data_IF_796467753288
#
_entry.id   IF_796467753288
#
_cell.length_a   1.000
_cell.length_b   1.000
_cell.length_c   1.000
_cell.angle_alpha   90.00
_cell.angle_beta   90.00
_cell.angle_gamma   90.00
#
_symmetry.space_group_name_H-M   'P 1'
#
loop_
_entity.id
_entity.type
_entity.pdbx_description
1 polymer ?
#
# COMPACT_ATOMS: atom_id res chain seq x y z
N UNK A 1 -18.13 -8.90 -7.82
CA UNK A 1 -16.85 -9.13 -8.80
C UNK A 1 -15.64 -9.80 -8.30
N UNK A 2 -15.12 -10.61 -9.21
CA UNK A 2 -13.50 -10.73 -8.75
C UNK A 2 -12.42 -9.71 -9.63
N UNK A 3 -11.57 -9.03 -9.03
CA UNK A 3 -11.05 -8.40 -9.39
C UNK A 3 -9.19 -8.55 -9.42
N UNK A 4 -8.34 -8.15 -10.64
CA UNK A 4 -6.97 -7.74 -9.97
C UNK A 4 -6.68 -6.53 -9.21
N UNK A 5 -5.94 -6.67 -7.88
CA UNK A 5 -5.87 -5.21 -7.33
C UNK A 5 -4.26 -4.58 -7.88
N UNK A 6 -4.72 -3.28 -8.09
CA UNK A 6 -3.75 -2.10 -8.32
C UNK A 6 -2.84 -2.14 -7.16
N UNK A 7 -1.50 -1.19 -7.13
CA UNK A 7 -0.56 -1.24 -6.39
C UNK A 7 -0.95 -1.26 -4.68
N UNK A 8 -0.06 -2.13 -4.04
CA UNK A 8 -0.29 -1.86 -2.43
C UNK A 8 0.25 -0.69 -2.02
N UNK A 9 0.01 -0.11 -0.99
CA UNK A 9 0.21 1.56 -0.39
C UNK A 9 0.82 1.09 1.34
N UNK A 10 1.30 2.06 1.82
CA UNK A 10 1.46 2.32 2.99
C UNK A 10 1.11 2.82 3.52
N UNK A 11 -0.07 2.86 4.69
CA UNK A 11 -0.82 3.83 5.21
C UNK A 11 0.08 4.29 6.39
N UNK A 12 0.48 5.83 6.74
CA UNK A 12 1.36 6.02 7.48
C UNK A 12 0.52 6.91 8.26
N UNK A 13 0.95 7.12 9.67
CA UNK A 13 0.13 8.36 10.37
C UNK A 13 0.79 9.83 10.07
N UNK A 14 -0.09 11.04 10.46
CA UNK A 14 0.04 11.90 9.60
C UNK A 14 1.68 13.04 10.11
N UNK A 15 1.82 12.47 11.49
CA UNK A 15 3.43 12.57 11.94
C UNK A 15 4.27 12.22 11.56
N UNK A 16 4.26 10.76 10.68
CA UNK A 16 5.40 10.17 10.25
C UNK A 16 6.51 10.62 9.18
N UNK A 17 7.84 10.60 9.97
CA UNK A 17 8.69 11.53 8.81
C UNK A 17 9.04 10.85 7.51
N UNK A 18 8.79 9.41 7.46
CA UNK A 18 8.82 8.08 6.61
C UNK A 18 8.03 8.89 5.73
N UNK A 19 6.36 8.96 5.46
CA UNK A 19 5.66 9.23 4.83
C UNK A 19 5.60 10.43 3.23
N UNK A 20 6.91 10.18 2.60
CA UNK A 20 7.54 11.30 1.39
C UNK A 20 6.98 12.57 1.74
N UNK A 21 7.58 13.09 0.64
CA UNK A 21 6.91 14.91 0.24
C UNK A 21 5.79 14.76 -0.34
N UNK A 22 5.23 13.54 -1.23
CA UNK A 22 4.19 13.50 -2.44
C UNK A 22 3.09 13.22 -1.63
N UNK A 23 2.29 12.98 -0.54
CA UNK A 23 0.52 13.01 -0.53
C UNK A 23 -0.18 13.95 0.85
N UNK A 24 -0.67 14.87 0.19
CA UNK A 24 -1.04 15.64 0.94
C UNK A 24 -2.32 15.51 1.27
N UNK A 25 -2.74 14.16 0.69
CA UNK A 25 -4.45 13.82 1.11
C UNK A 25 -4.90 13.17 2.48
N UNK A 26 -4.78 13.73 3.18
CA UNK A 26 -4.98 13.45 5.03
C UNK A 26 -6.77 12.40 4.54
N UNK A 27 -6.24 11.02 4.43
CA UNK A 27 -7.67 10.21 4.24
C UNK A 27 -8.41 9.89 5.48
N UNK A 28 -9.42 9.79 5.66
CA UNK A 28 -10.27 8.96 7.05
C UNK A 28 -9.82 7.72 7.00
N UNK A 29 -9.09 7.38 8.34
CA UNK A 29 -8.62 5.98 8.30
C UNK A 29 -9.38 4.82 7.46
N UNK A 30 -10.90 5.18 7.90
CA UNK A 30 -12.06 3.92 7.62
C UNK A 30 -11.94 3.98 6.07
N UNK A 31 -11.77 5.24 5.42
CA UNK A 31 -12.10 5.19 4.00
C UNK A 31 -11.12 4.60 3.47
N UNK A 32 -9.93 4.87 3.91
CA UNK A 32 -8.17 4.37 3.64
C UNK A 32 -8.17 3.06 3.31
N UNK A 33 -8.78 2.44 4.92
CA UNK A 33 -8.78 0.49 4.63
C UNK A 33 -9.72 -0.08 3.27
N UNK A 34 -10.76 1.26 3.10
CA UNK A 34 -12.26 0.38 2.96
C UNK A 34 -11.90 0.49 0.98
N UNK A 35 -11.02 1.90 0.92
CA UNK A 35 -10.34 1.88 -0.58
C UNK A 35 -9.61 0.97 -1.04
N UNK A 36 -8.17 0.55 0.28
CA UNK A 36 -6.86 -0.03 -0.03
C UNK A 36 -7.02 -0.90 0.60
N UNK A 37 -8.11 -2.28 0.32
CA UNK A 37 -7.88 -3.70 1.54
C UNK A 37 -6.45 -4.18 1.76
N UNK A 38 -5.38 -4.28 0.62
CA UNK A 38 -4.17 -4.61 0.59
C UNK A 38 -3.16 -3.59 1.25
N UNK A 39 -3.50 -3.07 1.84
CA UNK A 39 -2.77 -1.90 2.76
C UNK A 39 -1.97 -2.35 4.02
N UNK A 40 -0.71 -2.10 3.67
CA UNK A 40 0.25 -2.03 5.12
C UNK A 40 0.30 -0.58 6.12
N UNK A 41 -0.30 -1.10 7.68
CA UNK A 41 -0.14 0.09 8.08
C UNK A 41 1.77 0.46 8.90
N UNK A 42 2.23 1.52 8.34
CA UNK A 42 3.64 2.07 9.18
C UNK A 42 3.43 2.01 10.82
N UNK A 43 5.19 1.03 10.91
CA UNK A 43 4.71 1.24 12.06
C UNK A 43 5.41 2.58 13.25
N UNK A 44 5.54 3.32 12.14
CA UNK A 44 5.71 5.20 13.19
C UNK A 44 4.48 5.56 13.71
N UNK A 45 3.04 4.66 13.22
CA UNK A 45 1.42 5.48 13.94
C UNK A 45 0.96 4.36 14.80
N UNK A 46 0.09 4.88 15.33
CA UNK A 46 -0.84 3.88 16.29
C UNK A 46 -1.79 4.32 15.68
N UNK A 47 -3.00 3.38 14.90
CA UNK A 47 -4.15 3.35 14.19
C UNK A 47 -5.17 3.89 15.47
N UNK A 48 -5.47 3.91 16.54
CA UNK A 48 -5.95 4.42 17.57
C UNK A 48 -6.62 6.02 17.88
N UNK A 49 -4.64 6.87 17.33
CA UNK A 49 -5.12 7.81 17.97
C UNK A 49 -4.72 8.98 16.42
N UNK A 50 -5.05 8.29 15.41
CA UNK A 50 -4.76 8.85 13.97
C UNK A 50 -6.35 8.71 13.39
N UNK A 51 -6.71 10.29 13.22
CA UNK A 51 -8.25 10.20 12.97
C UNK A 51 -8.47 10.05 10.63
N UNK A 52 -6.83 10.27 10.46
CA UNK A 52 -6.60 10.83 8.91
C UNK A 52 -5.18 9.71 8.94
N UNK A 53 -4.71 9.55 7.49
CA UNK A 53 -3.63 8.94 7.20
C UNK A 53 -3.34 9.51 5.95
N UNK A 54 -1.78 9.27 6.16
CA UNK A 54 -0.85 9.90 4.72
C UNK A 54 -1.03 8.11 3.74
N UNK A 55 -1.51 7.91 2.34
CA UNK A 55 -1.25 7.47 1.90
C UNK A 55 0.26 7.30 0.55
N UNK A 56 1.04 6.21 0.93
CA UNK A 56 1.99 5.93 0.03
C UNK A 56 2.23 4.59 -0.60
N UNK A 57 2.13 5.47 -2.00
CA UNK A 57 1.93 4.04 -3.50
C UNK A 57 3.88 3.29 -3.09
N UNK A 58 3.75 2.13 -2.70
CA UNK A 58 5.08 1.80 -2.99
C UNK A 58 5.38 1.01 -4.31
N UNK A 59 6.33 1.41 -5.40
CA UNK A 59 6.97 0.38 -6.25
C UNK A 59 7.49 -0.61 -5.33
N UNK A 60 7.44 -2.14 -5.59
CA UNK A 60 8.66 -3.03 -4.79
C UNK A 60 10.06 -2.76 -6.28
N UNK A 61 11.14 -3.25 -6.08
CA UNK A 61 12.04 -3.51 -7.22
C UNK A 61 11.49 -4.90 -7.22
N UNK A 62 12.36 -5.70 -8.61
CA UNK A 62 12.36 -7.02 -8.80
C UNK A 62 11.95 -7.98 -7.61
N UNK A 63 11.79 -8.74 -7.71
CA UNK A 63 12.01 -10.09 -6.42
C UNK A 63 11.30 -11.35 -6.80
N UNK A 64 11.31 -12.60 -6.50
CA UNK A 64 10.55 -13.50 -6.78
C UNK A 64 9.04 -13.56 -6.02
N UNK A 65 7.88 -13.94 -6.74
CA UNK A 65 6.75 -14.11 -6.40
C UNK A 65 6.69 -15.17 -5.17
N UNK A 66 6.39 -14.71 -4.12
CA UNK A 66 5.84 -15.68 -2.85
C UNK A 66 4.50 -15.36 -2.82
N UNK A 67 3.64 -15.79 -2.58
CA UNK A 67 2.44 -16.39 -2.07
C UNK A 67 2.49 -15.91 -0.69
N UNK A 68 0.85 -14.38 -0.50
CA UNK A 68 0.63 -14.28 0.56
C UNK A 68 -0.63 -15.46 1.36
N UNK A 69 -0.17 -15.66 2.63
CA UNK A 69 -1.46 -16.84 3.06
C UNK A 69 -2.44 -15.87 3.48
N UNK A 70 -2.22 -14.14 4.02
CA UNK A 70 -3.19 -13.57 4.36
C UNK A 70 -2.97 -12.37 5.22
N UNK A 71 -3.53 -11.08 5.11
CA UNK A 71 -5.12 -10.90 4.57
C UNK A 71 -4.84 -10.62 3.07
N UNK A 72 -5.40 -11.69 2.08
CA UNK A 72 -5.57 -10.77 1.00
C UNK A 72 -7.46 -10.59 0.93
N UNK A 73 -7.41 -9.63 0.05
CA UNK A 73 -8.88 -9.05 -0.06
C UNK A 73 -10.04 -9.81 -0.55
N UNK A 74 -11.32 -10.02 -0.60
CA UNK A 74 -12.08 -11.37 -0.18
C UNK A 74 -12.31 -11.15 -1.94
N UNK A 75 -12.47 -10.75 -2.66
CA UNK A 75 -12.83 -10.02 -4.00
C UNK A 75 -11.59 -10.13 -5.04
N UNK A 76 -10.18 -10.67 -4.60
CA UNK A 76 -9.22 -10.81 -5.39
C UNK A 76 -9.63 -12.02 -6.18
N UNK A 77 -8.55 -11.91 -7.23
CA UNK A 77 -8.83 -13.40 -8.26
C UNK A 77 -7.76 -14.21 -7.56
N UNK A 78 -6.93 -13.70 -7.14
CA UNK A 78 -5.86 -14.57 -6.86
C UNK A 78 -4.76 -14.04 -5.30
N UNK A 79 -3.97 -14.85 -4.76
CA UNK A 79 -3.29 -14.20 -4.12
C UNK A 79 -1.93 -13.25 -4.28
N UNK A 80 -2.10 -12.36 -3.57
CA UNK A 80 -0.96 -11.14 -3.21
C UNK A 80 0.19 -11.68 -3.11
N UNK A 81 1.33 -10.81 -3.61
CA UNK A 81 2.47 -11.12 -3.30
C UNK A 81 2.68 -10.87 -2.23
N UNK A 82 3.30 -11.97 -1.41
CA UNK A 82 3.65 -11.71 0.67
C UNK A 82 5.05 -10.23 0.18
N UNK A 83 6.17 -10.00 -0.60
CA UNK A 83 7.19 -9.37 -0.59
C UNK A 83 6.20 -7.94 -0.84
N UNK A 84 5.52 -7.91 -2.22
CA UNK A 84 5.39 -6.53 -2.72
C UNK A 84 3.95 -6.33 -2.78
N UNK A 85 2.64 -7.27 -2.47
CA UNK A 85 1.26 -6.80 -1.97
C UNK A 85 0.50 -6.09 -3.29
N UNK A 86 0.87 -6.78 -4.23
CA UNK A 86 0.41 -6.09 -5.66
C UNK A 86 1.16 -5.30 -6.26
N UNK A 87 2.21 -4.27 -5.66
CA UNK A 87 3.23 -3.69 -5.96
C UNK A 87 3.88 -3.85 -7.21
N UNK A 88 3.61 -5.38 -8.20
CA UNK A 88 4.71 -5.36 -8.84
C UNK A 88 5.02 -3.81 -9.84
N UNK A 89 6.56 -3.57 -9.72
CA UNK A 89 6.36 -2.17 -10.84
C UNK A 89 6.50 -2.59 -12.30
N UNK A 90 5.10 -1.84 -12.53
CA UNK A 90 4.65 -1.83 -14.04
C UNK A 90 5.78 -2.32 -14.82
N UNK A 91 6.07 -3.04 -15.36
CA UNK A 91 6.77 -3.30 -16.65
C UNK A 91 7.17 -2.41 -17.77
N UNK A 92 5.74 -1.60 -17.92
CA UNK A 92 5.68 -0.63 -19.19
C UNK A 92 6.25 0.85 -18.35
N UNK A 93 6.30 0.97 -17.13
CA UNK A 93 6.24 2.43 -16.66
C UNK A 93 7.82 2.87 -16.35
N UNK A 94 8.76 2.96 -17.49
CA UNK A 94 10.30 3.39 -17.72
C UNK A 94 10.37 4.50 -16.51
N UNK A 95 9.55 4.99 -14.84
CA UNK A 95 9.78 5.99 -14.51
C UNK A 95 10.88 5.50 -13.44
N UNK A 96 12.18 5.59 -12.76
CA UNK A 96 12.72 5.66 -12.00
C UNK A 96 11.87 5.97 -10.38
N UNK A 97 11.33 4.75 -10.00
CA UNK A 97 10.83 5.00 -8.07
C UNK A 97 11.83 5.23 -7.71
N UNK A 98 11.63 6.37 -7.12
CA UNK A 98 12.18 7.37 -6.19
C UNK A 98 12.12 6.71 -4.93
N UNK A 99 12.88 6.24 -4.06
CA UNK A 99 12.69 6.38 -3.00
C UNK A 99 13.94 7.25 -2.23
N UNK A 100 12.86 8.21 -1.58
CA UNK A 100 13.51 9.75 -1.19
C UNK A 100 12.82 9.83 0.25
#
# INVERSE_FOLDING_TARGET
>A
MRRDYPPGVVLHAPHCREAGDGNRATLPVLRAITDYPSHRWCPCGNVDDTPHVVVEQVGYGPHLYTPMSSPTPRDATRALCGICRGTHGNPASGLPIRHA
#
